data_IF_980427257879
#
_entry.id   IF_980427257879
#
_cell.length_a   1.000
_cell.length_b   1.000
_cell.length_c   1.000
_cell.angle_alpha   90.00
_cell.angle_beta   90.00
_cell.angle_gamma   90.00
#
_symmetry.space_group_name_H-M   'P 1'
#
loop_
_entity.id
_entity.type
_entity.pdbx_description
1 polymer ?
#
# COMPACT_ATOMS: atom_id res chain seq x y z
N UNK A 1 -3.83 2.77 12.57
CA UNK A 1 -3.63 1.92 11.03
C UNK A 1 -4.94 1.70 10.79
N UNK A 2 -4.58 2.25 9.20
CA UNK A 2 -5.82 1.89 8.15
C UNK A 2 -6.16 0.52 7.86
N UNK A 3 -6.59 0.12 7.16
CA UNK A 3 -7.01 -1.55 6.85
C UNK A 3 -7.36 -0.86 5.24
N UNK A 4 -7.53 -1.67 4.24
CA UNK A 4 -8.05 -1.98 2.82
C UNK A 4 -7.75 -3.19 2.13
N UNK A 5 -8.33 -3.27 0.75
CA UNK A 5 -7.43 -3.79 -0.24
C UNK A 5 -7.12 -3.77 -1.43
N UNK A 6 -6.08 -4.41 -1.28
CA UNK A 6 -4.96 -3.77 -2.79
C UNK A 6 -5.88 -4.10 -4.33
N UNK A 7 -5.53 -2.92 -4.90
CA UNK A 7 -6.22 -2.69 -5.97
C UNK A 7 -5.80 -3.58 -6.99
N UNK A 8 -4.36 -3.07 -6.92
CA UNK A 8 -3.39 -4.16 -7.95
C UNK A 8 -2.33 -3.81 -7.61
N UNK A 9 -1.31 -4.10 -8.17
CA UNK A 9 0.39 -3.78 -7.58
C UNK A 9 1.04 -4.84 -8.94
N UNK A 10 2.23 -4.23 -8.97
CA UNK A 10 2.45 -4.51 -10.35
C UNK A 10 4.41 -4.62 -9.47
N UNK A 11 5.32 -5.90 -9.42
CA UNK A 11 6.05 -6.08 -8.74
C UNK A 11 7.37 -5.59 -10.10
N UNK A 12 6.71 -5.45 -10.95
CA UNK A 12 8.04 -5.02 -12.37
C UNK A 12 8.26 -3.93 -12.08
N UNK A 13 6.78 -3.02 -12.23
CA UNK A 13 7.08 -1.58 -12.00
C UNK A 13 7.84 -1.34 -10.79
N UNK A 14 7.09 -1.60 -9.75
CA UNK A 14 7.27 -1.65 -8.44
C UNK A 14 6.34 -0.95 -7.20
N UNK A 15 5.15 -0.81 -8.24
CA UNK A 15 4.49 -0.01 -7.22
C UNK A 15 2.84 -1.15 -7.39
N UNK A 16 2.05 -0.44 -6.84
CA UNK A 16 0.54 -0.39 -6.60
C UNK A 16 -0.43 0.81 -5.90
N UNK A 17 -1.60 0.38 -5.53
CA UNK A 17 -2.31 1.01 -5.07
C UNK A 17 -3.27 0.27 -4.24
N UNK A 18 -3.91 0.55 -2.97
CA UNK A 18 -4.59 0.15 -2.13
C UNK A 18 -6.02 0.71 -1.89
N UNK A 19 -7.16 0.31 -1.82
CA UNK A 19 -8.32 0.74 -1.57
C UNK A 19 -8.75 0.83 0.00
N UNK A 20 -8.52 1.93 0.70
CA UNK A 20 -8.82 1.77 1.76
C UNK A 20 -10.23 1.51 2.41
N UNK A 21 -11.09 1.06 3.48
CA UNK A 21 -11.89 1.00 3.66
C UNK A 21 -13.32 1.61 4.33
N UNK A 22 -12.42 2.64 4.50
CA UNK A 22 -13.22 4.16 5.06
C UNK A 22 -13.79 4.50 3.32
N UNK A 23 -13.29 4.22 2.09
CA UNK A 23 -13.58 4.47 0.65
C UNK A 23 -13.06 5.83 0.70
N UNK A 24 -12.42 5.52 1.47
CA UNK A 24 -11.03 7.41 0.84
C UNK A 24 -10.30 7.07 -0.29
N UNK A 25 -9.68 7.86 -1.09
CA UNK A 25 -9.15 7.44 -2.01
C UNK A 25 -7.94 6.89 -1.84
N UNK A 26 -7.52 5.88 -3.17
CA UNK A 26 -6.46 5.29 -3.15
C UNK A 26 -5.24 5.51 -2.61
N UNK A 27 -4.68 4.58 -1.82
CA UNK A 27 -3.24 4.98 -1.46
C UNK A 27 -2.11 4.33 -2.21
N UNK A 28 -1.11 4.61 -2.50
CA UNK A 28 -0.10 4.30 -3.24
C UNK A 28 0.62 3.36 -2.04
N UNK A 29 1.25 2.39 -3.02
CA UNK A 29 2.33 1.63 -2.17
C UNK A 29 3.58 1.49 -3.44
N UNK A 30 4.54 1.59 -2.57
CA UNK A 30 5.64 1.11 -3.69
C UNK A 30 6.62 -0.16 -2.85
N UNK A 31 7.13 -0.65 -3.59
CA UNK A 31 7.72 -2.06 -3.41
C UNK A 31 8.71 -2.18 -2.70
N UNK A 32 9.28 -0.90 -2.05
CA UNK A 32 10.23 -1.01 -1.07
C UNK A 32 9.39 -1.07 0.19
N UNK A 33 8.21 -0.58 0.30
CA UNK A 33 7.64 -0.86 1.77
C UNK A 33 7.30 -2.29 1.68
N UNK A 34 6.72 -2.61 1.00
CA UNK A 34 6.40 -4.14 1.01
C UNK A 34 7.40 -5.38 1.25
N UNK A 35 8.37 -4.82 0.57
CA UNK A 35 9.94 -5.25 0.86
C UNK A 35 10.20 -5.19 2.86
N UNK A 36 10.11 -3.96 2.88
CA UNK A 36 10.69 -4.02 4.22
C UNK A 36 9.43 -4.56 5.47
N UNK A 37 8.19 -4.74 5.00
CA UNK A 37 6.97 -5.64 5.58
C UNK A 37 7.66 -7.03 6.01
N UNK A 38 8.96 -7.28 4.83
CA UNK A 38 8.59 -9.25 4.55
C UNK A 38 7.92 -9.58 3.70
N UNK A 39 7.14 -9.14 2.98
CA UNK A 39 6.56 -9.49 1.63
C UNK A 39 7.10 -9.37 0.54
N UNK A 40 7.00 -10.37 -0.25
CA UNK A 40 7.47 -10.23 -1.50
C UNK A 40 6.85 -9.53 -2.55
N UNK A 41 5.28 -9.48 -2.45
CA UNK A 41 4.43 -8.66 -3.38
C UNK A 41 3.25 -8.52 -2.77
N UNK A 42 2.39 -7.83 -3.38
CA UNK A 42 0.51 -7.73 -3.35
C UNK A 42 -0.21 -8.45 -3.74
N UNK A 43 -1.36 -9.04 -3.76
CA UNK A 43 -2.01 -9.46 -4.97
C UNK A 43 -3.18 -8.70 -4.77
N UNK A 44 -4.02 -8.58 -6.06
CA UNK A 44 -5.05 -7.75 -6.46
C UNK A 44 -6.14 -8.60 -5.32
N UNK A 45 -6.77 -7.68 -4.83
CA UNK A 45 -8.24 -8.37 -4.02
C UNK A 45 -7.72 -8.54 -2.22
N UNK A 46 -6.09 -8.77 -2.33
CA UNK A 46 -5.28 -9.19 -1.22
C UNK A 46 -5.75 -7.72 0.07
N UNK A 47 -6.27 -8.26 1.56
CA UNK A 47 -6.37 -7.12 2.58
C UNK A 47 -5.15 -7.04 3.32
N UNK A 48 -4.59 -5.28 3.59
CA UNK A 48 -3.85 -5.53 4.27
C UNK A 48 -4.13 -4.46 4.80
N UNK A 49 -3.36 -3.87 6.40
CA UNK A 49 -3.16 -2.72 7.55
C UNK A 49 -1.84 -1.98 6.57
N UNK A 50 -2.26 -1.11 7.02
CA UNK A 50 -1.00 -0.28 6.76
C UNK A 50 -1.67 1.32 7.07
N UNK A 51 0.03 2.16 7.37
CA UNK A 51 -0.01 3.40 7.55
C UNK A 51 -0.04 4.04 6.36
N UNK A 52 -0.60 5.42 6.51
CA UNK A 52 -0.61 6.30 5.37
C UNK A 52 0.33 7.76 5.47
N UNK A 53 1.70 7.64 5.12
CA UNK A 53 2.90 8.82 5.47
C UNK A 53 3.01 9.43 3.88
N UNK A 54 2.68 10.80 4.38
CA UNK A 54 2.67 11.61 3.25
C UNK A 54 4.38 12.40 3.04
N UNK A 55 4.91 12.30 2.05
CA UNK A 55 5.68 12.79 1.35
C UNK A 55 5.77 13.77 1.27
N UNK A 56 6.65 14.59 2.26
CA UNK A 56 7.06 16.14 2.15
C UNK A 56 7.55 16.65 0.51
N UNK A 57 8.11 16.16 -0.32
CA UNK A 57 8.70 17.03 -1.58
C UNK A 57 7.53 16.74 -2.40
N UNK A 58 6.64 15.47 -2.48
CA UNK A 58 5.69 15.36 -3.10
C UNK A 58 4.41 15.76 -2.85
N UNK A 59 4.04 15.93 -1.35
CA UNK A 59 2.86 16.23 -1.26
C UNK A 59 1.78 14.77 -1.31
N UNK A 60 2.05 13.97 -1.87
CA UNK A 60 1.74 12.39 -2.19
C UNK A 60 1.96 11.36 -0.80
N UNK A 61 0.62 11.05 -0.60
CA UNK A 61 0.29 9.86 0.26
C UNK A 61 0.77 8.29 -0.22
N UNK A 62 2.01 8.28 0.91
CA UNK A 62 2.09 6.58 0.68
C UNK A 62 1.82 5.14 1.35
N UNK A 63 1.64 4.39 1.13
CA UNK A 63 1.38 3.12 2.08
C UNK A 63 2.33 2.48 2.68
N UNK A 64 3.01 2.47 4.47
CA UNK A 64 3.77 2.09 5.14
C UNK A 64 3.04 1.40 5.90
N UNK A 65 4.22 0.30 6.55
CA UNK A 65 3.97 -0.70 7.73
C UNK A 65 3.02 -1.42 7.39
N UNK A 66 3.49 -1.81 6.22
CA UNK A 66 1.91 -3.45 5.75
C UNK A 66 2.49 -4.54 6.81
N UNK A 67 0.89 -4.96 6.71
CA UNK A 67 0.79 -6.11 7.33
C UNK A 67 -0.37 -7.07 6.57
N UNK A 68 0.20 -8.09 6.37
CA UNK A 68 -1.78 -8.94 5.80
C UNK A 68 -2.47 -9.59 6.78
N UNK A 69 -3.74 -9.45 6.87
CA UNK A 69 -4.97 -9.41 7.91
C UNK A 69 -5.35 -10.47 7.11
#
# INVERSE_FOLDING_TARGET
MATGTVKWFNAQKGYGFIAPEDGDKDVFVHISAVERAGLRELREGQRVAFEVVVDRKTGKSAAENLKTV
#
